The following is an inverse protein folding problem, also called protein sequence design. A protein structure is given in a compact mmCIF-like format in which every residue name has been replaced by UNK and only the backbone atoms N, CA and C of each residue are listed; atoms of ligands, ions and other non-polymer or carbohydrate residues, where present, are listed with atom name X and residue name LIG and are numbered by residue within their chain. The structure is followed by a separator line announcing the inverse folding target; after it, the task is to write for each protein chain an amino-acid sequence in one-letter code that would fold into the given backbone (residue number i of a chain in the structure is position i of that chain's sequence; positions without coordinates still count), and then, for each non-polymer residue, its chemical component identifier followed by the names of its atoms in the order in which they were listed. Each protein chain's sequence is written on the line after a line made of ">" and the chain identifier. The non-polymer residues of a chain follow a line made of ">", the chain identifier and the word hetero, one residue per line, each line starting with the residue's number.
data_IF_285871785998
#
_entry.id   IF_285871785998
#
_cell.length_a   1.000
_cell.length_b   1.000
_cell.length_c   1.000
_cell.angle_alpha   90.00
_cell.angle_beta   90.00
_cell.angle_gamma   90.00
#
_symmetry.space_group_name_H-M   'P 1'
#
loop_
_entity.id
_entity.type
_entity.pdbx_description
1 polymer ?
#
# COMPACT_ATOMS: atom_id res chain seq x y z
N UNK A 1 -6.72 -2.85 1.56
CA UNK A 1 -5.59 -1.69 1.27
C UNK A 1 -4.48 -1.67 1.80
N UNK A 2 -3.15 -0.85 1.71
CA UNK A 2 -1.73 -1.14 2.05
C UNK A 2 -2.04 -0.48 2.83
N UNK A 3 -1.13 -1.16 3.96
CA UNK A 3 -1.12 -0.02 5.18
C UNK A 3 1.04 -0.17 5.36
N UNK A 4 1.11 1.33 5.66
CA UNK A 4 2.17 1.36 6.14
C UNK A 4 2.72 0.96 7.49
N UNK A 5 3.72 0.14 7.86
CA UNK A 5 4.01 -0.56 8.67
C UNK A 5 5.57 -0.31 9.49
N UNK A 6 5.76 0.56 10.16
CA UNK A 6 7.08 0.46 10.54
C UNK A 6 7.72 0.16 11.65
N UNK A 7 9.29 0.29 11.88
CA UNK A 7 10.31 0.14 13.46
C UNK A 7 9.79 -1.41 13.52
N UNK A 8 9.55 -2.08 14.35
CA UNK A 8 9.35 -3.20 15.04
C UNK A 8 8.17 -3.40 14.59
N UNK A 9 7.37 -2.74 14.83
CA UNK A 9 5.62 -3.54 13.96
C UNK A 9 6.24 -4.02 13.14
N UNK A 10 6.98 -4.10 11.78
CA UNK A 10 7.14 -4.22 10.44
C UNK A 10 7.92 -5.60 10.66
N UNK A 11 8.81 -5.66 11.54
CA UNK A 11 9.51 -6.79 11.74
C UNK A 11 8.39 -8.10 12.08
N UNK A 12 8.67 -9.01 11.15
CA UNK A 12 8.18 -10.48 11.23
C UNK A 12 8.63 -11.56 10.90
N UNK A 13 8.82 -12.45 11.73
CA UNK A 13 9.68 -13.77 11.79
C UNK A 13 10.99 -14.61 12.52
N UNK A 14 10.82 -15.64 12.61
CA UNK A 14 12.00 -16.14 13.24
C UNK A 14 13.50 -15.78 13.27
N UNK A 15 13.56 -15.64 11.70
CA UNK A 15 15.33 -15.55 11.61
C UNK A 15 15.56 -13.69 10.78
N UNK A 16 14.32 -12.59 11.76
CA UNK A 16 14.66 -11.23 11.29
C UNK A 16 15.57 -10.83 12.73
N UNK A 17 16.48 -10.18 12.64
CA UNK A 17 17.18 -9.63 13.96
C UNK A 17 17.72 -8.14 13.41
N UNK A 18 17.95 -7.89 14.58
CA UNK A 18 18.36 -5.86 14.43
C UNK A 18 18.96 -5.48 15.93
N UNK A 19 20.51 -5.24 15.17
CA UNK A 19 21.09 -4.40 16.54
C UNK A 19 20.59 -2.88 17.21
N UNK A 20 19.27 -2.75 16.33
CA UNK A 20 18.96 -1.45 16.80
C UNK A 20 17.39 -1.10 16.94
N UNK A 21 16.36 -2.58 16.80
CA UNK A 21 14.76 -2.86 17.04
C UNK A 21 14.06 -2.40 15.68
N UNK A 22 14.40 -2.64 14.56
CA UNK A 22 14.35 -2.05 13.22
C UNK A 22 14.27 -0.80 13.33
N UNK A 23 14.56 0.10 13.68
CA UNK A 23 14.69 1.54 13.93
C UNK A 23 14.61 1.83 12.04
N UNK A 24 13.81 2.76 11.76
CA UNK A 24 13.51 3.00 10.56
C UNK A 24 13.31 2.22 9.08
N UNK A 25 12.76 0.78 9.66
CA UNK A 25 12.65 0.16 8.53
C UNK A 25 10.94 0.31 8.32
N UNK A 26 10.83 0.15 6.98
CA UNK A 26 9.38 0.83 6.85
C UNK A 26 9.12 -0.58 5.75
N UNK A 27 7.83 -0.90 6.21
CA UNK A 27 6.97 -2.21 4.90
C UNK A 27 5.56 -1.82 4.72
N UNK A 28 4.97 -2.16 3.86
CA UNK A 28 3.83 -2.53 3.61
C UNK A 28 3.15 -3.92 3.50
N UNK A 29 2.21 -3.32 4.09
CA UNK A 29 1.01 -4.89 4.73
C UNK A 29 0.26 -4.47 3.96
N UNK A 30 -0.19 -5.70 3.15
CA UNK A 30 -2.00 -5.39 2.59
C UNK A 30 -2.68 -6.08 3.46
N UNK A 31 -3.74 -5.08 3.88
CA UNK A 31 -4.92 -4.96 4.65
C UNK A 31 -6.28 -5.48 4.06
N UNK A 32 -7.01 -6.73 4.07
CA UNK A 32 -8.65 -6.43 3.19
C UNK A 32 -9.69 -5.89 4.26
N UNK A 33 -9.30 -5.44 4.95
CA UNK A 33 -10.44 -4.61 5.94
C UNK A 33 -9.85 -3.58 6.30
N UNK A 34 -8.70 -2.94 5.50
CA UNK A 34 -8.52 -1.14 5.63
C UNK A 34 -8.94 -0.68 4.69
N UNK A 35 -9.64 1.17 5.12
CA UNK A 35 -10.09 1.49 4.20
C UNK A 35 -11.57 1.63 4.47
N UNK A 36 -12.54 3.17 3.72
CA UNK A 36 -13.83 2.67 4.41
C UNK A 36 -14.34 2.38 3.02
N UNK A 37 -16.01 1.79 2.51
CA UNK A 37 -16.41 1.46 1.48
C UNK A 37 -16.26 2.20 0.56
N UNK A 38 -16.12 3.66 0.54
CA UNK A 38 -16.25 4.72 -0.43
C UNK A 38 -14.37 4.51 -0.82
N UNK A 39 -13.84 4.87 -0.28
CA UNK A 39 -11.71 4.41 -0.59
C UNK A 39 -12.04 3.28 -1.24
N UNK A 40 -12.09 2.13 -0.56
CA UNK A 40 -12.10 0.92 -1.26
C UNK A 40 -12.78 0.87 -2.94
N UNK A 41 -14.19 1.50 -2.83
CA UNK A 41 -14.82 1.55 -4.29
C UNK A 41 -14.05 2.89 -5.19
N UNK A 42 -13.09 3.58 -4.62
CA UNK A 42 -12.60 4.64 -5.43
C UNK A 42 -11.11 3.98 -6.24
N UNK A 43 -10.66 3.39 -4.73
CA UNK A 43 -9.45 2.16 -5.79
C UNK A 43 -9.87 1.22 -6.68
N UNK A 44 -11.09 0.84 -6.84
CA UNK A 44 -11.31 -0.11 -7.72
C UNK A 44 -12.15 0.37 -8.82
N UNK A 45 -12.17 1.36 -8.77
CA UNK A 45 -12.60 2.26 -10.01
C UNK A 45 -11.54 2.85 -10.68
N UNK A 46 -10.08 3.23 -10.41
CA UNK A 46 -8.77 3.50 -10.77
C UNK A 46 -8.33 2.35 -11.22
N UNK A 47 -8.17 0.89 -10.28
CA UNK A 47 -8.07 -0.07 -11.13
C UNK A 47 -8.74 -0.44 -12.23
N UNK A 48 -10.30 -0.29 -12.61
CA UNK A 48 -10.53 -0.78 -14.03
C UNK A 48 -10.16 0.51 -14.82
N UNK A 49 -9.66 1.81 -14.42
CA UNK A 49 -9.81 2.78 -15.27
C UNK A 49 -8.25 2.66 -15.70
N UNK A 50 -7.08 1.76 -15.31
CA UNK A 50 -6.02 1.78 -15.14
C UNK A 50 -5.98 0.52 -16.61
N UNK A 51 -6.81 -0.65 -16.17
CA UNK A 51 -6.51 -1.92 -16.75
C UNK A 51 -7.45 -1.65 -18.51
N UNK A 52 -8.25 -0.49 -18.61
CA UNK A 52 -9.07 -0.21 -19.96
C UNK A 52 -8.12 0.68 -20.39
N UNK A 53 -6.93 1.51 -20.25
CA UNK A 53 -6.21 2.36 -20.49
C UNK A 53 -4.69 2.18 -21.02
N UNK A 54 -4.43 0.61 -20.19
CA UNK A 54 -2.99 0.57 -19.76
C UNK A 54 -2.09 0.55 -21.05
N UNK A 55 -2.56 0.18 -22.25
CA UNK A 55 -1.78 0.34 -23.54
C UNK A 55 -2.18 1.69 -24.40
N UNK A 56 -3.02 2.49 -24.16
CA UNK A 56 -3.16 3.32 -24.27
C UNK A 56 -2.92 5.12 -23.66
N UNK A 57 -2.50 4.63 -22.79
CA UNK A 57 -1.53 6.12 -21.73
C UNK A 57 -0.38 5.07 -20.85
N UNK A 58 0.68 5.36 -21.42
CA UNK A 58 1.91 5.06 -20.79
C UNK A 58 2.47 5.43 -19.41
N UNK A 59 1.56 6.52 -18.86
CA UNK A 59 2.40 6.69 -17.41
C UNK A 59 1.66 5.97 -16.50
N UNK A 60 2.82 6.11 -15.63
CA UNK A 60 2.55 5.15 -14.42
C UNK A 60 1.42 5.90 -13.77
N UNK A 61 -0.13 5.16 -13.25
CA UNK A 61 -1.05 5.54 -12.86
C UNK A 61 -0.52 5.89 -11.19
N UNK A 62 -0.19 7.13 -10.82
CA UNK A 62 0.48 7.57 -9.55
C UNK A 62 -0.92 8.08 -8.71
N UNK A 63 -2.30 8.12 -9.58
CA UNK A 63 -3.22 8.03 -8.73
C UNK A 63 -3.60 6.80 -8.03
N UNK A 64 -3.34 5.65 -8.14
CA UNK A 64 -3.70 4.42 -7.80
C UNK A 64 -2.48 3.83 -6.34
N UNK A 65 -1.33 4.43 -6.66
CA UNK A 65 -0.26 4.91 -5.65
C UNK A 65 -0.67 5.85 -4.29
N UNK A 66 -1.00 7.56 -4.78
CA UNK A 66 -1.73 7.58 -3.73
C UNK A 66 -2.58 7.51 -2.50
N UNK A 67 -3.62 7.30 -3.68
CA UNK A 67 -4.64 6.39 -2.65
C UNK A 67 -4.45 5.11 -1.79
N UNK A 68 -3.44 4.20 -2.03
CA UNK A 68 -2.77 3.52 -1.62
C UNK A 68 -2.11 3.42 0.26
N UNK A 69 -1.82 5.34 0.14
CA UNK A 69 -0.95 5.72 0.96
C UNK A 69 -1.77 6.67 2.33
N UNK A 70 -3.18 6.20 2.32
CA UNK A 70 -3.93 7.07 3.21
C UNK A 70 -3.33 6.34 4.69
N UNK A 71 -2.89 6.77 5.29
CA UNK A 71 -2.73 7.10 7.40
C UNK A 71 -2.96 8.09 7.65
N UNK A 72 -4.62 8.30 8.23
CA UNK A 72 -4.53 9.48 9.04
C UNK A 72 -3.45 9.94 10.30
#
# INVERSE_FOLDING_TARGET
>A
MWKLTTGAAAARGPWLQSNNGFLGRQVWEYDPDAGTLEERAEVERLREDFTKHRFQRKESQDLLLRLQVYVP
#
